data_IF_035831862735
#
_entry.id   IF_035831862735
#
_cell.length_a   1.000
_cell.length_b   1.000
_cell.length_c   1.000
_cell.angle_alpha   90.00
_cell.angle_beta   90.00
_cell.angle_gamma   90.00
#
_symmetry.space_group_name_H-M   'P 1'
#
loop_
_entity.id
_entity.type
_entity.pdbx_description
1 polymer ?
#
# COMPACT_ATOMS: atom_id res chain seq x y z
N UNK A 1 -9.94 -17.01 -5.95
CA UNK A 1 -10.18 -18.05 -6.64
C UNK A 1 -10.43 -19.10 -5.52
N UNK A 2 -11.59 -20.07 -5.35
CA UNK A 2 -11.22 -21.06 -4.19
C UNK A 2 -11.18 -21.85 -5.20
N UNK A 3 -9.74 -23.10 -5.26
CA UNK A 3 -9.71 -23.99 -6.23
C UNK A 3 -10.43 -25.15 -5.84
N UNK A 4 -10.78 -25.44 -4.55
CA UNK A 4 -12.06 -26.94 -4.53
C UNK A 4 -13.23 -26.33 -4.51
N UNK A 5 -14.00 -25.67 -4.81
CA UNK A 5 -15.02 -25.28 -5.26
C UNK A 5 -14.76 -24.65 -6.35
N UNK A 6 -14.34 -24.73 -7.02
CA UNK A 6 -13.94 -23.80 -8.19
C UNK A 6 -14.58 -22.60 -8.44
N UNK A 7 -15.04 -22.07 -7.18
CA UNK A 7 -15.45 -20.36 -7.37
C UNK A 7 -14.97 -19.19 -7.38
N UNK A 8 -15.16 -18.26 -8.10
CA UNK A 8 -14.50 -17.01 -7.69
C UNK A 8 -15.44 -15.80 -7.03
N UNK A 9 -15.23 -15.71 -5.92
CA UNK A 9 -15.97 -14.43 -5.47
C UNK A 9 -15.39 -13.28 -5.24
N UNK A 10 -16.14 -11.77 -5.72
CA UNK A 10 -16.02 -10.54 -5.11
C UNK A 10 -15.36 -10.33 -3.63
N UNK A 11 -14.05 -9.94 -2.94
CA UNK A 11 -13.98 -9.61 -2.27
C UNK A 11 -14.11 -8.44 -1.80
N UNK A 12 -13.80 -7.54 -2.10
CA UNK A 12 -14.08 -6.15 -2.32
C UNK A 12 -14.26 -5.15 -3.90
N UNK A 13 -14.48 -3.96 -3.63
CA UNK A 13 -15.12 -3.19 -4.70
C UNK A 13 -16.62 -3.02 -5.08
N UNK A 14 -16.84 -1.86 -5.52
CA UNK A 14 -18.42 -2.21 -6.23
C UNK A 14 -18.28 -1.86 -7.90
N UNK A 15 -17.12 -2.36 -8.28
CA UNK A 15 -17.41 -2.61 -9.86
C UNK A 15 -17.26 -0.79 -10.59
N UNK A 16 -17.39 -0.36 -9.88
CA UNK A 16 -17.10 1.22 -10.55
C UNK A 16 -15.57 2.10 -9.76
N UNK A 17 -15.18 3.04 -10.63
CA UNK A 17 -13.63 3.76 -10.08
C UNK A 17 -14.18 4.53 -8.79
N UNK A 18 -13.49 4.15 -8.07
CA UNK A 18 -13.71 4.76 -6.50
C UNK A 18 -12.74 6.05 -6.46
N UNK A 19 -13.20 6.80 -5.25
CA UNK A 19 -12.52 8.19 -5.59
C UNK A 19 -12.47 8.68 -3.30
N UNK A 20 -13.00 7.02 -2.56
CA UNK A 20 -12.72 7.12 -1.28
C UNK A 20 -10.88 7.12 -0.69
N UNK A 21 -10.88 7.80 0.11
CA UNK A 21 -8.95 8.03 -0.10
C UNK A 21 -9.05 7.20 1.49
N UNK A 22 -9.94 6.63 2.51
CA UNK A 22 -10.08 6.60 3.83
C UNK A 22 -10.56 5.14 3.63
N UNK A 23 -11.19 4.27 3.18
CA UNK A 23 -12.35 3.84 3.69
C UNK A 23 -12.74 2.98 4.20
N UNK A 24 -13.02 1.55 5.08
CA UNK A 24 -13.69 1.22 6.13
C UNK A 24 -14.82 0.32 5.56
N UNK A 25 -15.55 0.48 4.46
CA UNK A 25 -16.75 -0.18 4.15
C UNK A 25 -16.34 -1.56 3.87
N UNK A 26 -17.78 -2.14 3.81
CA UNK A 26 -17.45 -3.57 3.97
C UNK A 26 -17.78 -4.27 2.55
N UNK A 27 -16.61 -4.99 1.74
CA UNK A 27 -16.58 -5.94 0.76
C UNK A 27 -16.95 -4.97 -0.90
N UNK A 28 -18.58 -4.98 -1.13
CA UNK A 28 -19.06 -4.78 -2.26
C UNK A 28 -19.40 -3.21 -2.18
N UNK A 29 -19.49 -2.58 -0.52
CA UNK A 29 -19.80 -0.98 -0.72
C UNK A 29 -18.52 -0.67 -0.78
N UNK A 30 -17.25 -1.06 -0.49
CA UNK A 30 -16.12 -0.13 -0.78
C UNK A 30 -15.65 0.21 -1.78
N UNK A 31 -15.86 1.25 -2.40
CA UNK A 31 -15.12 1.58 -3.77
C UNK A 31 -13.57 1.83 -3.42
N UNK A 32 -13.15 1.37 -4.69
CA UNK A 32 -11.79 1.43 -4.64
C UNK A 32 -11.13 1.72 -5.91
N UNK A 33 -10.00 2.25 -6.13
CA UNK A 33 -9.33 2.16 -7.36
C UNK A 33 -7.98 2.22 -8.24
N UNK A 34 -8.22 1.36 -9.31
CA UNK A 34 -7.72 0.75 -9.69
C UNK A 34 -6.30 -0.11 -8.86
N UNK A 35 -7.03 -0.98 -8.41
CA UNK A 35 -5.94 -2.37 -7.76
C UNK A 35 -4.61 -2.99 -8.30
N UNK A 36 -3.84 -2.67 -8.34
CA UNK A 36 -2.99 -3.13 -9.52
C UNK A 36 -1.71 -4.25 -8.75
N UNK A 37 -1.51 -4.44 -7.40
CA UNK A 37 -0.38 -5.68 -7.22
C UNK A 37 -1.54 -5.80 -5.64
N UNK A 38 -1.01 -7.04 -5.62
CA UNK A 38 -1.31 -7.53 -3.71
C UNK A 38 -0.27 -8.16 -3.04
N UNK A 39 -0.57 -8.64 -2.02
CA UNK A 39 0.74 -8.76 -1.08
C UNK A 39 -0.32 -9.69 0.40
N UNK A 40 -0.16 -10.58 0.46
CA UNK A 40 0.03 -11.16 2.30
C UNK A 40 0.81 -10.56 3.12
N UNK A 41 -0.03 -10.50 3.95
CA UNK A 41 1.52 -10.00 4.98
C UNK A 41 0.62 -10.64 6.87
N UNK A 42 1.02 -10.04 7.24
CA UNK A 42 0.69 -10.55 9.14
C UNK A 42 0.38 -9.03 9.24
N UNK A 43 -0.81 -8.56 10.30
CA UNK A 43 -0.76 -7.48 11.31
C UNK A 43 0.63 -7.41 12.50
N UNK A 44 1.25 -6.40 12.46
CA UNK A 44 2.26 -6.20 13.01
C UNK A 44 2.38 -5.90 14.48
N UNK A 45 0.80 -5.79 15.19
CA UNK A 45 0.36 -6.07 16.40
C UNK A 45 -0.19 -7.47 16.94
N UNK A 46 -1.17 -8.06 16.32
CA UNK A 46 -1.52 -9.22 16.31
C UNK A 46 -1.76 -10.36 15.05
N UNK A 47 -0.42 -10.15 14.51
CA UNK A 47 -0.18 -11.41 13.35
C UNK A 47 -1.44 -11.72 12.71
N UNK A 48 -2.62 -11.71 12.64
CA UNK A 48 -3.35 -11.42 11.81
C UNK A 48 -3.50 -11.58 10.06
N UNK A 49 -3.52 -12.36 9.71
CA UNK A 49 -3.45 -12.49 8.08
C UNK A 49 -4.22 -11.22 7.53
N UNK A 50 -3.24 -10.53 6.78
CA UNK A 50 -3.83 -8.85 6.25
C UNK A 50 -3.03 -8.90 4.83
N UNK A 51 -4.69 -9.14 3.37
CA UNK A 51 -4.05 -8.40 2.21
C UNK A 51 -3.93 -7.68 2.27
N UNK A 52 -2.65 -6.95 1.78
CA UNK A 52 -2.33 -5.50 0.98
C UNK A 52 -2.59 -5.15 -0.39
N UNK A 53 -2.71 -4.30 -0.57
CA UNK A 53 -3.35 -3.59 -2.42
C UNK A 53 -2.97 -2.78 -2.34
N UNK A 54 -2.18 -2.57 -3.60
CA UNK A 54 -1.32 -1.60 -3.96
C UNK A 54 -2.54 -0.60 -4.88
N UNK A 55 -2.90 0.71 -4.35
CA UNK A 55 -4.03 1.29 -5.05
C UNK A 55 -3.61 2.72 -6.02
N UNK A 56 -3.03 2.18 -7.10
CA UNK A 56 -2.48 2.90 -8.28
C UNK A 56 -3.50 3.96 -8.20
N UNK A 57 -4.93 3.90 -8.63
CA UNK A 57 -5.95 4.96 -9.19
C UNK A 57 -5.73 6.34 -7.58
N UNK A 58 -5.43 5.62 -6.84
CA UNK A 58 -5.22 7.18 -5.45
C UNK A 58 -3.96 6.93 -4.65
N UNK A 59 -2.95 6.58 -5.24
CA UNK A 59 -1.63 6.83 -4.99
C UNK A 59 -1.48 5.83 -3.26
N UNK A 60 -2.18 5.12 -3.41
CA UNK A 60 -2.02 4.33 -1.57
C UNK A 60 -1.65 3.44 -1.46
N UNK A 61 -1.50 2.64 -0.92
CA UNK A 61 -1.94 1.14 0.05
C UNK A 61 -2.59 1.04 0.56
N UNK A 62 -3.74 0.06 0.61
CA UNK A 62 -4.78 -0.68 1.61
C UNK A 62 -4.63 -1.83 2.00
N UNK A 63 -5.22 -1.99 3.35
CA UNK A 63 -5.02 -3.10 4.00
C UNK A 63 -6.48 -3.67 3.93
N UNK A 64 -6.88 -5.14 3.71
CA UNK A 64 -8.33 -5.78 3.69
C UNK A 64 -8.22 -7.06 4.98
N UNK A 65 -9.08 -6.92 5.92
CA UNK A 65 -8.66 -7.49 6.82
C UNK A 65 -9.58 -8.64 6.78
N UNK A 66 -9.00 -9.67 6.91
CA UNK A 66 -10.52 -11.40 6.90
C UNK A 66 -10.77 -11.37 8.08
N UNK A 67 -10.33 -10.89 8.91
CA UNK A 67 -10.79 -10.92 10.29
C UNK A 67 -10.27 -9.70 10.81
N UNK A 68 -10.83 -9.30 11.93
CA UNK A 68 -10.99 -8.01 12.52
C UNK A 68 -9.37 -7.86 13.43
N UNK A 69 -8.58 -6.93 13.22
CA UNK A 69 -7.67 -6.73 13.08
C UNK A 69 -6.77 -5.57 13.56
N UNK A 70 -5.71 -4.66 14.00
CA UNK A 70 -4.95 -3.66 14.85
C UNK A 70 -4.24 -3.35 13.65
N UNK A 71 -3.90 -1.94 13.57
CA UNK A 71 -2.56 -1.42 12.47
C UNK A 71 -2.40 -0.81 13.41
N UNK A 72 -0.97 0.49 12.65
CA UNK A 72 -0.40 1.36 13.28
C UNK A 72 -1.54 2.46 13.58
N UNK A 73 -1.02 3.29 14.44
CA UNK A 73 -1.81 4.35 15.11
C UNK A 73 -3.37 4.30 15.79
N UNK A 74 -3.46 2.80 16.21
CA UNK A 74 -4.88 2.38 16.34
C UNK A 74 -5.53 2.21 15.88
N UNK A 75 -5.36 2.01 14.48
CA UNK A 75 -6.01 1.41 13.38
C UNK A 75 -6.80 0.62 13.56
N UNK A 76 -8.16 0.24 14.05
CA UNK A 76 -8.97 -1.40 14.13
C UNK A 76 -9.84 -1.34 12.14
N UNK A 77 -8.94 -2.24 12.08
CA UNK A 77 -9.66 -2.59 10.25
C UNK A 77 -11.03 -3.97 10.84
N UNK A 78 -11.80 -3.64 10.62
CA UNK A 78 -12.77 -4.34 10.67
C UNK A 78 -12.81 -5.39 9.69
N UNK A 79 -13.64 -6.80 10.48
CA UNK A 79 -13.59 -7.67 9.48
C UNK A 79 -14.14 -7.63 8.47
N UNK A 80 -13.66 -8.31 7.22
CA UNK A 80 -14.08 -8.07 5.76
C UNK A 80 -14.03 -6.50 5.37
N UNK A 81 -13.40 -5.60 5.52
CA UNK A 81 -13.06 -4.58 5.20
C UNK A 81 -11.69 -4.12 4.99
N UNK A 82 -11.88 -2.55 4.07
CA UNK A 82 -10.35 -2.72 4.07
C UNK A 82 -10.31 -1.27 3.84
N UNK A 83 -9.07 -0.49 4.23
CA UNK A 83 -8.82 0.65 4.69
C UNK A 83 -7.68 1.21 4.02
N UNK A 84 -7.15 2.52 3.43
CA UNK A 84 -6.09 3.09 3.01
C UNK A 84 -5.06 3.03 4.91
N UNK A 85 -3.89 2.26 4.33
CA UNK A 85 -2.70 2.19 5.66
C UNK A 85 -1.31 3.30 5.56
N UNK A 86 -1.13 3.44 4.37
CA UNK A 86 -0.22 4.45 3.50
C UNK A 86 -0.97 5.48 2.46
N UNK A 87 -0.14 6.98 3.02
CA UNK A 87 -0.84 7.15 1.70
C UNK A 87 -1.78 8.66 1.91
N UNK A 88 -1.53 9.85 1.73
CA UNK A 88 -2.23 10.90 1.45
C UNK A 88 -3.81 10.47 0.60
N UNK A 89 -2.85 10.24 -0.38
CA UNK A 89 -3.69 10.17 -1.87
C UNK A 89 -3.28 11.16 -2.85
N UNK A 90 -2.17 12.39 -2.31
CA UNK A 90 -1.62 13.29 -3.11
C UNK A 90 -0.66 12.58 -3.69
N UNK A 91 -0.59 13.17 -5.64
CA UNK A 91 0.19 12.24 -6.45
C UNK A 91 2.07 13.15 -6.11
N UNK A 92 2.52 12.74 -5.24
CA UNK A 92 4.19 12.93 -4.96
C UNK A 92 5.22 12.13 -4.46
N UNK A 93 6.09 11.86 -4.54
CA UNK A 93 7.47 11.52 -4.05
C UNK A 93 7.75 11.31 -2.45
N UNK A 94 6.81 12.20 -1.67
CA UNK A 94 6.64 12.15 -0.07
C UNK A 94 6.94 11.13 0.59
N UNK A 95 8.53 11.18 1.49
CA UNK A 95 8.68 10.35 2.69
C UNK A 95 8.20 10.44 3.56
N UNK A 96 8.19 9.67 5.05
CA UNK A 96 7.93 10.30 6.46
C UNK A 96 7.50 9.55 7.54
N UNK A 97 7.62 9.38 8.32
CA UNK A 97 7.09 8.60 9.47
C UNK A 97 6.19 8.09 9.84
N UNK A 98 5.33 9.38 9.33
CA UNK A 98 3.82 9.18 9.53
C UNK A 98 3.42 8.56 8.47
N UNK A 99 2.39 7.19 8.43
CA UNK A 99 2.00 6.48 7.35
C UNK A 99 1.18 7.32 6.20
N UNK A 100 -0.28 7.84 6.90
CA UNK A 100 -0.91 8.52 6.23
C UNK A 100 -0.61 9.94 5.73
N UNK A 101 0.85 10.10 5.98
CA UNK A 101 1.29 11.83 5.46
C UNK A 101 1.92 11.62 4.04
N UNK A 102 2.23 10.59 4.64
CA UNK A 102 3.33 9.67 3.07
C UNK A 102 2.20 10.34 1.93
N UNK A 103 3.55 10.19 0.54
CA UNK A 103 2.27 10.87 -0.48
C UNK A 103 3.29 9.56 -1.45
N UNK A 104 2.59 8.59 -2.62
CA UNK A 104 2.68 8.14 -3.27
C UNK A 104 2.50 8.45 -4.57
N UNK A 105 3.10 7.82 -5.52
CA UNK A 105 2.88 8.24 -7.20
C UNK A 105 2.45 7.28 -8.35
N UNK A 106 1.25 6.56 -7.79
CA UNK A 106 0.72 5.27 -8.57
C UNK A 106 1.56 4.24 -8.59
N UNK A 107 1.59 3.50 -7.23
CA UNK A 107 2.17 2.38 -6.42
C UNK A 107 1.66 1.02 -7.63
N UNK A 108 2.21 0.30 -8.33
CA UNK A 108 2.17 -0.91 -9.05
C UNK A 108 2.70 -2.21 -8.49
N UNK A 109 3.92 -1.96 -8.13
CA UNK A 109 4.10 -3.44 -7.37
C UNK A 109 4.73 -3.23 -5.73
N UNK A 110 3.82 -4.58 -4.74
CA UNK A 110 4.25 -4.64 -3.64
C UNK A 110 4.64 -5.73 -3.43
N UNK A 111 5.90 -5.87 -2.47
CA UNK A 111 6.16 -7.22 -1.88
C UNK A 111 7.03 -7.53 -0.76
N UNK A 112 6.68 -7.97 0.85
CA UNK A 112 7.38 -8.13 1.70
C UNK A 112 8.54 -8.74 1.48
N UNK A 113 9.69 -8.21 2.62
CA UNK A 113 11.03 -9.28 2.62
C UNK A 113 11.43 -8.84 3.78
N UNK A 114 12.87 -8.72 4.00
CA UNK A 114 13.45 -8.24 5.64
C UNK A 114 14.16 -7.87 4.98
N UNK A 115 14.90 -6.39 5.71
CA UNK A 115 16.14 -5.58 5.86
C UNK A 115 16.30 -5.07 7.33
N UNK A 116 17.41 -5.11 7.45
CA UNK A 116 18.57 -5.02 8.67
C UNK A 116 17.87 -5.81 9.40
N UNK A 117 16.88 -7.61 9.34
CA UNK A 117 16.83 -8.30 10.44
C UNK A 117 15.02 -7.52 10.69
N UNK A 118 14.60 -6.47 10.41
CA UNK A 118 13.60 -5.84 10.11
C UNK A 118 11.80 -6.71 9.04
N UNK A 119 11.06 -7.09 9.06
CA UNK A 119 9.77 -7.05 8.15
C UNK A 119 9.67 -5.76 7.57
N UNK A 120 9.46 -5.99 6.37
CA UNK A 120 8.99 -4.43 5.52
C UNK A 120 8.22 -4.49 4.31
N UNK A 121 8.03 -3.76 3.90
CA UNK A 121 7.00 -4.07 2.39
C UNK A 121 7.83 -3.03 1.55
N UNK A 122 8.42 -3.66 -0.09
CA UNK A 122 9.12 -2.73 -0.91
C UNK A 122 7.48 -2.20 -1.50
N UNK A 123 7.92 -1.21 -2.31
CA UNK A 123 6.75 -0.76 -3.22
C UNK A 123 7.61 -0.03 -4.61
N UNK A 124 7.00 -0.80 -5.59
CA UNK A 124 7.35 0.00 -6.34
C UNK A 124 7.07 1.20 -7.36
N UNK A 125 7.17 2.33 -7.02
CA UNK A 125 6.51 3.36 -7.20
C UNK A 125 6.74 4.29 -8.28
N UNK A 126 5.68 4.19 -9.16
CA UNK A 126 5.96 4.16 -10.69
C UNK A 126 6.09 5.24 -11.40
N UNK A 127 5.10 6.13 -11.16
CA UNK A 127 5.08 7.64 -11.41
C UNK A 127 6.58 8.46 -10.82
N UNK A 128 6.80 8.10 -9.28
CA UNK A 128 7.90 8.71 -8.90
C UNK A 128 9.15 7.93 -9.48
N UNK A 129 9.25 6.94 -9.90
CA UNK A 129 10.27 6.24 -10.47
C UNK A 129 11.27 5.89 -9.26
N UNK A 130 10.27 5.43 -8.43
CA UNK A 130 11.48 4.99 -6.87
C UNK A 130 10.77 3.77 -6.60
N UNK A 131 12.07 2.95 -6.10
CA UNK A 131 11.35 1.86 -5.03
C UNK A 131 11.25 2.66 -3.95
N UNK A 132 9.88 2.68 -2.84
CA UNK A 132 10.14 2.49 -1.69
C UNK A 132 9.98 1.62 -0.33
N UNK A 133 10.60 1.82 0.89
CA UNK A 133 10.33 1.08 2.13
C UNK A 133 9.88 1.24 3.03
N UNK A 134 8.76 0.39 3.47
CA UNK A 134 7.71 0.49 4.30
C UNK A 134 8.22 -0.35 5.73
N UNK A 135 9.16 0.04 6.75
CA UNK A 135 9.25 -0.69 7.74
C UNK A 135 7.58 -1.37 8.18
N UNK A 136 7.94 -2.55 8.69
CA UNK A 136 6.14 -2.73 9.15
C UNK A 136 5.86 -2.37 10.58
N UNK A 137 6.77 -2.88 11.32
CA UNK A 137 6.88 -2.21 12.77
C UNK A 137 6.02 -0.96 13.18
N UNK A 138 6.56 -0.13 12.37
CA UNK A 138 5.86 0.99 12.98
C UNK A 138 5.44 1.87 10.88
N UNK A 139 5.33 1.74 10.13
CA UNK A 139 4.93 2.40 9.02
C UNK A 139 5.58 3.43 8.65
N UNK A 140 7.02 3.44 9.21
CA UNK A 140 7.91 4.42 8.51
C UNK A 140 8.36 4.16 6.85
N UNK A 141 7.79 4.59 6.12
CA UNK A 141 8.53 4.81 4.48
C UNK A 141 9.65 5.89 4.55
N UNK A 142 10.62 5.23 3.46
CA UNK A 142 11.32 5.89 3.08
C UNK A 142 11.76 5.54 1.81
N UNK A 143 12.72 6.25 1.46
CA UNK A 143 13.02 6.24 -0.22
C UNK A 143 14.53 4.90 -0.49
N UNK A 144 14.25 4.23 -1.11
CA UNK A 144 15.08 2.52 -1.25
C UNK A 144 16.05 3.60 -2.37
N UNK A 145 15.98 3.55 -3.45
CA UNK A 145 16.51 3.46 -4.70
C UNK A 145 15.33 4.83 -5.57
N UNK A 146 16.06 5.68 -6.72
CA UNK A 146 15.23 6.09 -7.10
C UNK A 146 14.43 7.39 -7.13
N UNK A 147 14.15 8.11 -7.81
CA UNK A 147 13.74 9.29 -8.14
C UNK A 147 14.17 10.92 -7.36
N UNK A 148 13.65 11.55 -6.84
CA UNK A 148 14.37 13.09 -6.48
C UNK A 148 14.37 13.19 -4.83
N UNK A 149 15.14 13.79 -4.17
CA UNK A 149 14.52 14.90 -2.82
C UNK A 149 13.52 15.65 -3.22
N UNK A 150 13.45 16.35 -4.11
CA UNK A 150 11.79 17.20 -4.12
C UNK A 150 10.74 16.53 -4.58
N UNK A 151 9.94 16.21 -3.33
CA UNK A 151 8.98 15.46 -3.87
C UNK A 151 7.72 15.77 -4.70
N UNK A 152 7.98 16.86 -4.97
CA UNK A 152 6.79 17.04 -6.14
C UNK A 152 7.66 17.05 -7.62
N UNK A 153 9.14 16.31 -7.85
CA UNK A 153 9.29 16.23 -8.63
C UNK A 153 9.03 14.97 -9.12
N UNK A 154 7.87 14.54 -10.29
CA UNK A 154 7.76 12.83 -11.05
C UNK A 154 8.52 12.51 -12.13
N UNK A 155 9.29 13.82 -12.51
CA UNK A 155 10.07 13.75 -13.57
C UNK A 155 11.76 13.04 -13.94
N UNK A 156 12.02 12.74 -12.31
CA UNK A 156 13.29 12.58 -12.25
C UNK A 156 13.32 10.67 -12.27
N UNK A 157 13.61 10.37 -13.70
CA UNK A 157 13.72 9.24 -14.59
C UNK A 157 14.87 8.68 -14.99
N UNK A 158 15.44 7.68 -15.26
CA UNK A 158 16.94 7.23 -16.55
C UNK A 158 17.13 5.84 -16.24
N UNK A 159 18.19 5.55 -16.84
CA UNK A 159 18.57 4.00 -16.94
C UNK A 159 20.48 4.58 -16.39
N UNK A 160 20.34 4.26 -14.88
CA UNK A 160 21.51 4.37 -14.40
C UNK A 160 21.79 3.99 -13.26
N UNK A 161 22.75 3.17 -13.53
CA UNK A 161 23.55 2.29 -12.31
C UNK A 161 24.13 3.09 -11.12
N UNK A 162 23.75 3.36 -9.82
CA UNK A 162 24.39 4.19 -9.35
C UNK A 162 23.49 4.04 -7.25
N UNK A 163 24.28 4.58 -6.62
CA UNK A 163 23.37 5.15 -4.92
C UNK A 163 22.96 6.42 -4.88
N UNK A 164 22.08 6.94 -4.50
CA UNK A 164 21.20 8.19 -4.22
C UNK A 164 20.59 8.63 -5.43
N UNK A 165 21.01 7.86 -6.56
CA UNK A 165 19.97 8.19 -7.80
C UNK A 165 18.50 7.69 -7.79
#
# INVERSE_FOLDING_TARGET
>A
FDPNSRRVLTLIGTGRLGNDKVGGLKRSQQPIASPWDLCITESPFDHKTVLLISMAGQHQIWAYAFEETQWWNDVIIQKNSCCAIIGSGVEENRNGSEPMSVCLAAPRGICNGVMNGQPVLFIADSNSSSIRVVTLKDGNVANLIGGDADPTNLSAFGDLDGSGY
#
